data_IF_753284374725
#
_entry.id   IF_753284374725
#
_cell.length_a   1.000
_cell.length_b   1.000
_cell.length_c   1.000
_cell.angle_alpha   90.00
_cell.angle_beta   90.00
_cell.angle_gamma   90.00
#
_symmetry.space_group_name_H-M   'P 1'
#
loop_
_entity.id
_entity.type
_entity.pdbx_description
1 polymer ?
#
# COMPACT_ATOMS: atom_id res chain seq x y z
N UNK A 1 -10.77 19.35 9.40
CA UNK A 1 -10.43 18.49 8.29
C UNK A 1 -10.83 18.56 6.94
N UNK A 2 -10.17 18.29 6.00
CA UNK A 2 -10.01 18.29 4.64
C UNK A 2 -11.64 17.74 3.97
N UNK A 3 -11.80 18.16 2.96
CA UNK A 3 -13.48 17.27 2.86
C UNK A 3 -13.04 16.04 2.46
N UNK A 4 -11.89 15.84 1.59
CA UNK A 4 -11.64 14.43 1.56
C UNK A 4 -11.28 13.29 2.46
N UNK A 5 -10.75 13.95 3.58
CA UNK A 5 -10.45 12.95 4.78
C UNK A 5 -12.03 13.05 5.30
N UNK A 6 -12.46 13.75 5.39
CA UNK A 6 -14.27 13.45 5.57
C UNK A 6 -15.16 12.42 5.45
N UNK A 7 -14.46 12.50 4.16
CA UNK A 7 -15.45 11.58 3.38
C UNK A 7 -14.96 10.17 3.52
N UNK A 8 -13.54 10.11 3.71
CA UNK A 8 -12.71 8.55 3.96
C UNK A 8 -13.00 8.14 5.27
N UNK A 9 -13.38 9.09 6.22
CA UNK A 9 -13.39 8.63 7.59
C UNK A 9 -15.27 8.32 7.77
N UNK A 10 -15.72 8.87 7.04
CA UNK A 10 -17.30 8.85 7.15
C UNK A 10 -17.39 7.09 6.54
N UNK A 11 -16.72 7.17 5.60
CA UNK A 11 -16.99 5.54 4.71
C UNK A 11 -16.12 4.51 5.37
N UNK A 12 -15.61 4.98 6.37
CA UNK A 12 -14.58 3.89 7.37
C UNK A 12 -15.34 3.36 8.78
N UNK A 13 -16.19 4.41 8.89
CA UNK A 13 -17.58 4.42 10.11
C UNK A 13 -19.02 3.11 9.71
N UNK A 14 -19.11 4.05 8.47
CA UNK A 14 -20.53 2.99 7.49
C UNK A 14 -19.90 1.55 7.82
N UNK A 15 -18.99 1.02 7.15
CA UNK A 15 -18.45 -0.25 6.93
C UNK A 15 -18.27 -1.11 8.33
N UNK A 16 -17.39 -0.55 9.29
CA UNK A 16 -17.31 -0.90 10.89
C UNK A 16 -18.29 -0.79 11.01
N UNK A 17 -19.46 -0.07 11.06
CA UNK A 17 -21.14 -0.62 11.46
C UNK A 17 -21.77 -1.54 11.18
N UNK A 18 -21.92 -1.55 9.38
CA UNK A 18 -22.36 -3.03 8.77
C UNK A 18 -21.54 -4.39 9.39
N UNK A 19 -20.20 -4.26 9.70
CA UNK A 19 -19.41 -5.13 10.38
C UNK A 19 -20.08 -5.65 11.74
N UNK A 20 -20.16 -4.81 12.41
CA UNK A 20 -20.93 -4.81 13.74
C UNK A 20 -21.97 -5.60 13.72
N UNK A 21 -23.12 -4.78 13.06
CA UNK A 21 -24.03 -5.50 12.72
C UNK A 21 -23.94 -6.93 11.99
N UNK A 22 -23.52 -6.93 11.24
CA UNK A 22 -23.32 -8.32 10.65
C UNK A 22 -23.25 -9.29 11.47
N UNK A 23 -21.93 -9.39 12.46
CA UNK A 23 -21.47 -9.88 13.24
C UNK A 23 -22.30 -10.39 14.32
N UNK A 24 -23.08 -9.46 15.10
CA UNK A 24 -24.05 -9.76 16.02
C UNK A 24 -25.04 -10.01 15.47
N UNK A 25 -26.03 -10.12 14.36
CA UNK A 25 -27.21 -11.03 13.59
C UNK A 25 -26.34 -12.34 13.43
N UNK A 26 -25.46 -12.20 12.50
CA UNK A 26 -24.57 -13.58 13.06
C UNK A 26 -24.15 -14.51 14.20
N UNK A 27 -23.61 -13.95 15.07
CA UNK A 27 -23.09 -14.69 16.45
C UNK A 27 -25.16 -15.30 17.05
N UNK A 28 -26.01 -13.80 16.82
CA UNK A 28 -27.44 -14.81 17.86
C UNK A 28 -27.83 -15.34 16.73
N UNK A 29 -27.66 -15.77 15.80
CA UNK A 29 -28.44 -16.67 14.77
C UNK A 29 -27.53 -17.91 15.16
N UNK A 30 -26.36 -18.10 15.17
CA UNK A 30 -25.58 -19.02 15.46
C UNK A 30 -25.90 -19.33 16.96
N UNK A 31 -26.16 -18.70 18.33
CA UNK A 31 -26.65 -19.38 19.75
C UNK A 31 -28.25 -19.64 19.62
N UNK A 32 -29.02 -18.34 18.80
CA UNK A 32 -30.03 -19.14 18.80
C UNK A 32 -31.29 -20.24 18.07
N UNK A 33 -29.99 -20.90 17.11
CA UNK A 33 -30.71 -22.20 16.61
C UNK A 33 -29.49 -23.26 17.43
N UNK A 34 -29.37 -22.76 18.27
CA UNK A 34 -28.44 -24.25 18.99
C UNK A 34 -30.19 -24.80 19.77
N UNK A 35 -30.19 -25.95 20.10
CA UNK A 35 -31.34 -26.45 20.57
C UNK A 35 -30.42 -26.53 21.88
N UNK A 36 -31.42 -26.62 22.98
CA UNK A 36 -31.04 -26.28 24.31
C UNK A 36 -30.60 -27.13 24.93
N UNK A 37 -29.17 -27.84 24.92
CA UNK A 37 -28.13 -28.95 25.11
C UNK A 37 -26.76 -29.31 24.53
N UNK A 38 -26.58 -28.23 22.95
CA UNK A 38 -25.16 -28.24 22.50
C UNK A 38 -24.74 -26.98 23.07
N UNK A 39 -23.72 -26.97 23.93
CA UNK A 39 -23.20 -25.84 24.32
C UNK A 39 -21.90 -25.33 23.96
N UNK A 40 -21.28 -26.20 23.06
CA UNK A 40 -19.98 -25.82 22.32
C UNK A 40 -19.84 -24.99 21.39
N UNK A 41 -21.04 -24.20 20.91
CA UNK A 41 -20.62 -23.13 19.74
C UNK A 41 -19.64 -22.47 19.74
N UNK A 42 -19.52 -21.57 20.88
CA UNK A 42 -18.80 -20.77 21.47
C UNK A 42 -17.36 -21.83 21.07
N UNK A 43 -16.90 -22.96 21.07
CA UNK A 43 -15.88 -23.50 20.65
C UNK A 43 -14.97 -23.32 19.13
N UNK A 44 -16.01 -23.62 18.50
CA UNK A 44 -15.54 -23.32 16.93
C UNK A 44 -15.01 -22.13 16.44
N UNK A 45 -13.62 -21.91 15.75
CA UNK A 45 -13.09 -21.33 15.08
C UNK A 45 -13.94 -20.02 14.37
N UNK A 46 -14.76 -20.67 13.73
CA UNK A 46 -16.07 -19.62 13.42
C UNK A 46 -16.43 -18.42 14.33
N UNK A 47 -16.80 -19.04 15.59
CA UNK A 47 -17.28 -17.92 16.40
C UNK A 47 -16.68 -17.23 16.99
N UNK A 48 -15.46 -17.88 17.28
CA UNK A 48 -14.39 -17.20 18.10
C UNK A 48 -13.65 -15.96 17.03
N UNK A 49 -13.31 -16.59 15.66
CA UNK A 49 -12.59 -15.11 14.66
C UNK A 49 -14.21 -14.04 14.50
N UNK A 50 -15.40 -14.69 14.55
CA UNK A 50 -16.37 -13.30 14.69
C UNK A 50 -16.05 -12.22 15.66
N UNK A 51 -16.25 -12.88 16.95
CA UNK A 51 -15.99 -12.05 18.21
C UNK A 51 -15.09 -11.71 18.06
N UNK A 52 -13.78 -11.98 17.69
CA UNK A 52 -12.49 -11.42 18.12
C UNK A 52 -12.66 -9.94 16.86
N UNK A 53 -12.87 -10.42 15.19
CA UNK A 53 -13.14 -9.26 14.36
C UNK A 53 -14.25 -8.21 14.92
N UNK A 54 -15.67 -8.84 15.75
CA UNK A 54 -15.90 -7.79 16.23
C UNK A 54 -15.88 -7.03 17.20
N UNK A 55 -15.11 -7.41 18.05
CA UNK A 55 -14.50 -6.82 19.44
C UNK A 55 -13.33 -5.25 19.16
N UNK A 56 -12.41 -6.12 18.09
CA UNK A 56 -11.61 -5.03 17.73
C UNK A 56 -12.39 -4.30 16.43
N UNK A 57 -13.15 -4.51 15.79
CA UNK A 57 -14.06 -3.26 14.81
C UNK A 57 -15.00 -2.18 15.56
N UNK A 58 -15.40 -2.72 16.69
CA UNK A 58 -15.83 -1.91 17.57
C UNK A 58 -14.47 -0.69 18.16
N UNK A 59 -13.90 -1.18 18.42
CA UNK A 59 -12.58 -0.50 19.57
C UNK A 59 -11.85 0.38 17.96
N UNK A 60 -12.37 0.00 17.05
CA UNK A 60 -11.72 1.22 15.86
C UNK A 60 -12.79 2.00 15.57
N UNK A 61 -14.08 1.79 15.52
CA UNK A 61 -15.10 2.72 15.60
C UNK A 61 -15.26 4.03 16.38
N UNK A 62 -14.77 3.33 17.96
CA UNK A 62 -14.51 4.28 18.39
C UNK A 62 -13.93 5.39 18.75
N UNK A 63 -12.66 4.77 17.87
CA UNK A 63 -11.53 6.01 17.35
C UNK A 63 -12.23 7.11 16.63
N UNK A 64 -12.28 6.61 15.38
CA UNK A 64 -12.84 6.94 14.02
C UNK A 64 -13.97 8.07 14.33
N UNK A 65 -14.97 8.00 15.50
CA UNK A 65 -16.09 8.90 16.19
C UNK A 65 -15.49 9.48 16.45
N UNK A 66 -14.61 9.80 17.64
CA UNK A 66 -13.62 10.50 18.00
C UNK A 66 -13.02 11.32 17.45
N UNK A 67 -12.02 10.97 16.24
CA UNK A 67 -11.46 11.68 15.26
C UNK A 67 -12.52 12.53 14.30
N UNK A 68 -13.82 12.30 14.38
CA UNK A 68 -14.61 12.78 13.41
C UNK A 68 -15.39 14.20 14.35
N UNK A 69 -15.62 13.72 15.65
CA UNK A 69 -16.21 14.71 16.34
C UNK A 69 -15.30 15.85 16.85
N UNK A 70 -13.61 15.36 16.74
CA UNK A 70 -12.81 16.61 17.06
C UNK A 70 -11.97 17.23 16.16
N UNK A 71 -12.79 16.91 14.83
CA UNK A 71 -12.51 17.05 13.55
C UNK A 71 -11.00 17.08 13.59
N UNK A 72 -9.96 16.17 14.19
CA UNK A 72 -8.56 15.57 14.10
C UNK A 72 -8.54 14.15 14.34
N UNK A 73 -8.19 13.65 13.79
CA UNK A 73 -7.49 12.29 13.82
C UNK A 73 -6.55 11.94 14.80
N UNK A 74 -7.42 10.84 15.71
CA UNK A 74 -6.44 10.04 16.87
C UNK A 74 -5.57 9.09 15.97
N UNK A 75 -4.41 9.29 17.09
CA UNK A 75 -3.31 8.48 16.58
C UNK A 75 -3.19 6.90 17.50
N UNK A 76 -3.64 6.14 16.83
CA UNK A 76 -4.05 4.63 17.00
C UNK A 76 -2.36 3.94 17.68
N UNK A 77 -2.14 3.54 18.35
CA UNK A 77 -0.73 2.95 18.19
C UNK A 77 -0.78 1.51 17.92
N UNK A 78 1.09 1.08 17.58
CA UNK A 78 0.66 0.12 16.20
C UNK A 78 0.45 -1.09 16.58
N UNK A 79 0.57 -1.85 17.76
CA UNK A 79 0.33 -3.43 18.41
C UNK A 79 -1.29 -3.57 18.30
N UNK A 80 -2.10 -2.50 18.35
CA UNK A 80 -3.61 -1.99 18.03
C UNK A 80 -3.93 -2.39 16.37
N UNK A 81 -3.04 -1.76 15.82
CA UNK A 81 -3.15 -2.13 14.26
C UNK A 81 -2.82 -3.80 14.16
N UNK A 82 -1.96 -4.38 14.88
CA UNK A 82 -1.37 -5.29 14.55
C UNK A 82 -2.34 -6.59 15.04
N UNK A 83 -3.19 -6.11 16.20
CA UNK A 83 -4.28 -7.08 16.98
C UNK A 83 -4.97 -7.51 15.49
N UNK A 84 -5.67 -5.73 14.86
CA UNK A 84 -6.96 -6.08 13.92
C UNK A 84 -6.54 -6.74 12.74
N UNK A 85 -4.89 -6.70 12.50
CA UNK A 85 -4.77 -7.21 11.23
C UNK A 85 -4.86 -9.32 11.62
N UNK A 86 -4.03 -9.80 12.44
CA UNK A 86 -4.17 -10.86 13.04
C UNK A 86 -5.90 -11.23 12.73
N UNK A 87 -7.04 -10.34 13.82
CA UNK A 87 -8.03 -10.87 13.02
C UNK A 87 -8.75 -10.58 11.83
N UNK A 88 -8.60 -9.73 10.72
CA UNK A 88 -8.82 -9.82 9.96
C UNK A 88 -8.12 -10.90 8.72
N UNK A 89 -7.12 -11.68 9.09
CA UNK A 89 -6.33 -12.69 8.32
C UNK A 89 -7.17 -13.90 8.94
N UNK A 90 -7.73 -13.93 10.21
CA UNK A 90 -8.65 -15.23 11.03
C UNK A 90 -9.97 -15.01 10.25
N UNK A 91 -10.68 -14.22 10.43
CA UNK A 91 -12.08 -14.18 9.97
C UNK A 91 -12.42 -14.00 8.26
N UNK A 92 -11.02 -14.19 7.95
CA UNK A 92 -10.55 -13.97 6.24
C UNK A 92 -10.39 -15.56 5.96
N UNK A 93 -9.70 -16.26 6.57
CA UNK A 93 -9.67 -17.90 6.83
C UNK A 93 -11.05 -18.33 6.76
N UNK A 94 -12.01 -17.96 8.07
CA UNK A 94 -13.34 -18.21 8.40
C UNK A 94 -14.06 -18.35 6.72
N UNK A 95 -13.86 -17.32 6.28
CA UNK A 95 -14.72 -17.28 4.75
C UNK A 95 -13.81 -18.32 3.72
N UNK A 96 -12.69 -18.34 4.30
CA UNK A 96 -12.27 -19.19 2.79
C UNK A 96 -12.46 -20.45 3.14
N UNK A 97 -11.93 -21.00 4.35
CA UNK A 97 -12.33 -22.81 4.70
C UNK A 97 -14.00 -22.87 4.43
N UNK A 98 -14.44 -21.83 5.05
CA UNK A 98 -16.33 -22.22 4.72
C UNK A 98 -16.54 -22.35 3.21
N UNK A 99 -16.42 -21.36 2.59
CA UNK A 99 -16.99 -21.39 1.22
C UNK A 99 -16.37 -22.24 0.20
N UNK A 100 -14.86 -22.49 0.31
CA UNK A 100 -13.80 -23.72 -0.19
C UNK A 100 -13.50 -24.95 -0.01
N UNK A 101 -14.01 -25.19 1.67
CA UNK A 101 -13.32 -26.88 1.90
C UNK A 101 -15.09 -26.97 2.48
N UNK A 102 -15.73 -26.78 3.15
CA UNK A 102 -16.48 -26.94 4.25
C UNK A 102 -17.94 -27.22 3.37
N UNK A 103 -18.30 -25.82 2.79
CA UNK A 103 -19.53 -26.56 2.01
C UNK A 103 -19.73 -27.20 0.96
N UNK A 104 -18.34 -27.05 0.37
CA UNK A 104 -17.94 -28.44 -0.95
C UNK A 104 -18.64 -29.47 -0.70
N UNK A 105 -17.72 -30.13 0.58
CA UNK A 105 -17.69 -30.95 1.61
C UNK A 105 -19.49 -31.36 1.82
N UNK A 106 -19.36 -30.66 2.57
CA UNK A 106 -21.86 -30.71 2.56
C UNK A 106 -22.48 -31.11 1.59
N UNK A 107 -22.12 -30.63 0.70
CA UNK A 107 -22.87 -31.14 -0.81
C UNK A 107 -23.09 -32.49 -1.26
N UNK A 108 -21.80 -33.65 -0.67
CA UNK A 108 -21.87 -34.56 -0.99
C UNK A 108 -22.61 -35.60 0.71
N UNK A 109 -23.69 -35.12 1.61
CA UNK A 109 -23.97 -35.46 2.74
C UNK A 109 -25.74 -35.22 2.09
N UNK A 110 -26.66 -35.93 3.08
CA UNK A 110 -27.83 -35.66 2.99
C UNK A 110 -28.80 -34.61 3.17
N UNK A 111 -27.81 -33.46 3.97
CA UNK A 111 -28.65 -32.60 4.12
C UNK A 111 -27.65 -31.02 3.92
N UNK A 112 -27.22 -30.78 2.82
CA UNK A 112 -25.85 -30.20 2.55
C UNK A 112 -26.42 -28.50 3.60
N UNK A 113 -25.08 -27.95 3.59
CA UNK A 113 -25.60 -26.76 4.69
C UNK A 113 -25.95 -25.19 3.42
N UNK A 114 -26.77 -24.46 4.05
CA UNK A 114 -27.19 -23.32 3.30
C UNK A 114 -26.26 -22.48 3.64
N UNK A 115 -25.04 -21.87 2.30
CA UNK A 115 -24.46 -20.65 2.43
C UNK A 115 -25.43 -19.49 2.79
N UNK A 116 -26.51 -19.24 2.60
CA UNK A 116 -27.28 -18.44 2.41
C UNK A 116 -28.56 -18.22 3.22
N UNK A 117 -28.40 -19.02 4.51
CA UNK A 117 -29.24 -18.88 5.45
C UNK A 117 -28.34 -17.96 6.48
N UNK A 118 -28.97 -17.00 7.13
CA UNK A 118 -29.05 -15.91 8.23
C UNK A 118 -27.28 -16.37 8.97
N UNK A 119 -27.29 -17.68 9.83
CA UNK A 119 -26.02 -17.92 10.58
C UNK A 119 -25.28 -18.25 9.66
N UNK A 120 -25.18 -19.05 8.67
CA UNK A 120 -23.95 -18.89 7.50
C UNK A 120 -23.48 -17.79 7.34
N UNK A 121 -24.64 -17.26 6.24
CA UNK A 121 -24.43 -16.05 5.51
C UNK A 121 -23.51 -14.85 6.18
N UNK A 122 -23.90 -14.37 7.24
CA UNK A 122 -22.76 -13.39 8.43
C UNK A 122 -21.45 -13.87 8.59
N UNK A 123 -21.59 -15.17 9.11
CA UNK A 123 -19.87 -15.71 9.75
C UNK A 123 -19.13 -15.64 8.86
N UNK A 124 -19.45 -16.46 7.73
CA UNK A 124 -18.96 -16.64 6.17
C UNK A 124 -18.63 -16.22 5.11
N UNK A 125 -19.54 -14.94 4.85
CA UNK A 125 -19.84 -14.04 3.73
C UNK A 125 -19.53 -13.07 3.57
N UNK A 126 -20.90 -12.29 4.34
CA UNK A 126 -20.77 -10.63 4.95
C UNK A 126 -19.76 -10.30 5.68
N UNK A 127 -19.44 -10.51 6.92
CA UNK A 127 -18.31 -9.95 7.55
C UNK A 127 -17.25 -10.67 7.27
N UNK A 128 -16.61 -11.67 7.08
CA UNK A 128 -14.93 -11.46 6.05
C UNK A 128 -14.95 -10.34 4.98
N UNK A 129 -16.14 -10.60 4.02
CA UNK A 129 -15.51 -9.51 2.91
C UNK A 129 -15.45 -8.16 3.38
N UNK A 130 -16.17 -7.92 4.05
CA UNK A 130 -16.44 -6.55 4.43
C UNK A 130 -15.41 -5.54 5.74
N UNK A 131 -14.86 -7.07 6.67
CA UNK A 131 -13.27 -6.81 6.92
C UNK A 131 -12.28 -6.99 5.85
N UNK A 132 -12.37 -7.31 5.20
CA UNK A 132 -11.02 -7.30 4.00
C UNK A 132 -11.13 -6.32 3.59
N UNK A 133 -12.34 -5.69 2.89
CA UNK A 133 -12.63 -4.15 2.24
C UNK A 133 -12.00 -3.43 3.30
N UNK A 134 -12.48 -3.16 4.55
CA UNK A 134 -12.24 -2.38 5.38
C UNK A 134 -10.80 -2.14 5.63
N UNK A 135 -9.64 -3.51 6.12
CA UNK A 135 -8.19 -3.38 6.48
C UNK A 135 -7.36 -2.69 4.89
N UNK A 136 -8.02 -3.76 3.89
CA UNK A 136 -7.62 -3.09 2.74
C UNK A 136 -7.70 -1.44 2.12
N UNK A 137 -8.78 -0.81 2.93
CA UNK A 137 -9.09 0.65 2.38
C UNK A 137 -8.87 1.47 3.58
N UNK A 138 -8.65 1.12 4.46
CA UNK A 138 -7.99 2.32 5.68
C UNK A 138 -7.37 1.72 6.73
N UNK A 139 -6.65 1.00 6.48
CA UNK A 139 -5.56 0.60 7.50
C UNK A 139 -3.79 0.76 6.35
N UNK A 140 -3.90 1.14 5.72
CA UNK A 140 -2.21 2.03 5.09
C UNK A 140 -1.45 2.45 6.26
N UNK A 141 -1.99 2.84 7.57
CA UNK A 141 -1.41 3.29 8.28
C UNK A 141 -0.39 2.10 9.62
N UNK A 142 -0.72 0.97 9.59
CA UNK A 142 0.10 -0.28 9.90
C UNK A 142 1.37 0.09 9.09
N UNK A 143 2.12 -0.51 10.11
CA UNK A 143 3.64 -0.62 9.41
C UNK A 143 3.77 -1.95 9.52
N UNK A 144 4.14 -2.01 8.25
CA UNK A 144 4.21 -3.57 7.94
C UNK A 144 5.65 -4.35 7.73
N UNK A 145 6.07 -4.92 8.34
CA UNK A 145 7.37 -5.81 8.06
C UNK A 145 7.17 -6.68 7.00
N UNK A 146 8.08 -7.51 6.41
CA UNK A 146 8.15 -8.83 5.30
C UNK A 146 7.95 -9.75 6.28
N UNK A 147 8.37 -9.89 7.78
CA UNK A 147 7.73 -10.75 8.76
C UNK A 147 6.25 -10.56 9.19
N UNK A 148 5.67 -9.56 9.29
CA UNK A 148 4.53 -9.33 9.39
C UNK A 148 3.57 -10.55 8.52
N UNK A 149 3.99 -11.33 7.52
CA UNK A 149 3.27 -12.25 7.02
C UNK A 149 2.57 -13.49 8.19
N UNK A 150 3.94 -13.61 8.97
CA UNK A 150 3.99 -15.28 10.21
C UNK A 150 3.07 -14.35 11.00
N UNK A 151 2.41 -12.87 11.50
CA UNK A 151 1.78 -12.69 12.47
C UNK A 151 0.53 -13.25 11.97
N UNK A 152 -0.15 -13.38 11.22
CA UNK A 152 -1.04 -13.91 10.76
C UNK A 152 -1.62 -15.53 11.24
N UNK A 153 -0.24 -16.23 11.09
CA UNK A 153 -0.28 -17.74 11.80
C UNK A 153 -1.04 -17.28 13.55
N UNK A 154 -0.96 -16.52 13.84
CA UNK A 154 -1.02 -16.22 15.80
C UNK A 154 -2.53 -16.74 16.01
N UNK A 155 -3.42 -17.07 15.10
CA UNK A 155 -4.87 -17.65 15.73
C UNK A 155 -4.91 -18.72 15.31
N UNK A 156 -3.88 -19.65 14.39
CA UNK A 156 -3.96 -20.66 13.75
C UNK A 156 -3.03 -21.79 14.99
N UNK A 157 -2.08 -21.03 15.29
CA UNK A 157 -1.32 -21.71 16.42
C UNK A 157 -1.65 -21.61 17.76
N UNK A 158 -2.63 -20.74 18.00
CA UNK A 158 -3.38 -20.87 19.21
C UNK A 158 -4.24 -22.02 19.18
N UNK A 159 -5.50 -21.94 17.44
CA UNK A 159 -6.61 -22.92 18.30
C UNK A 159 -6.30 -24.25 17.49
N UNK A 160 -5.36 -24.63 17.26
CA UNK A 160 -5.22 -26.29 17.30
C UNK A 160 -4.63 -26.74 18.72
N UNK A 161 -4.11 -26.22 19.56
CA UNK A 161 -3.48 -26.85 21.24
C UNK A 161 -5.03 -26.74 21.88
N UNK A 162 -5.68 -25.58 21.71
CA UNK A 162 -6.74 -24.99 22.41
C UNK A 162 -7.93 -26.29 21.73
N UNK A 163 -8.48 -26.62 20.50
CA UNK A 163 -9.25 -27.62 20.20
C UNK A 163 -9.00 -29.28 20.74
N UNK A 164 -7.61 -29.40 20.99
CA UNK A 164 -6.90 -30.62 21.23
C UNK A 164 -7.22 -30.83 22.78
N UNK A 165 -7.00 -29.39 23.65
CA UNK A 165 -7.22 -29.67 25.10
C UNK A 165 -8.86 -29.58 25.39
N UNK A 166 -9.84 -29.03 24.58
CA UNK A 166 -11.54 -28.93 24.41
C UNK A 166 -11.80 -30.26 23.99
N UNK A 167 -11.26 -30.98 23.39
CA UNK A 167 -10.92 -32.38 22.83
C UNK A 167 -10.88 -33.14 24.56
N UNK A 168 -9.86 -33.74 25.11
CA UNK A 168 -9.61 -34.30 26.12
C UNK A 168 -10.25 -33.99 27.37
N UNK A 169 -10.99 -32.39 27.12
CA UNK A 169 -11.96 -32.14 28.09
C UNK A 169 -13.07 -32.40 27.90
N UNK A 170 -13.15 -33.32 27.14
CA UNK A 170 -14.83 -34.31 26.91
C UNK A 170 -16.11 -33.46 26.43
N UNK A 171 -15.43 -32.05 25.75
CA UNK A 171 -16.14 -31.84 24.51
C UNK A 171 -16.61 -32.43 23.27
N UNK A 172 -17.97 -32.09 23.00
CA UNK A 172 -18.49 -33.31 22.05
C UNK A 172 -19.01 -31.54 21.15
N UNK A 173 -19.09 -31.93 19.40
CA UNK A 173 -19.80 -31.33 18.25
C UNK A 173 -20.76 -32.24 17.91
N UNK A 174 -20.57 -31.45 16.36
CA UNK A 174 -22.07 -32.10 15.57
C UNK A 174 -21.92 -33.90 15.67
N UNK A 175 -22.73 -34.49 15.23
CA UNK A 175 -22.97 -35.78 15.43
C UNK A 175 -22.03 -36.74 15.84
N UNK A 176 -21.44 -35.80 17.33
CA UNK A 176 -20.81 -36.21 18.46
C UNK A 176 -19.64 -36.42 18.51
N UNK A 177 -18.74 -35.41 17.38
CA UNK A 177 -17.62 -35.64 17.35
C UNK A 177 -16.71 -35.11 18.31
N UNK A 178 -15.52 -35.14 18.74
CA UNK A 178 -14.60 -34.98 20.16
C UNK A 178 -13.98 -33.38 19.19
N UNK A 179 -13.81 -33.24 18.02
CA UNK A 179 -13.15 -32.13 17.17
C UNK A 179 -14.27 -31.58 16.51
N UNK A 180 -14.23 -29.70 16.56
CA UNK A 180 -15.03 -29.03 15.66
C UNK A 180 -15.08 -29.31 13.98
N UNK A 181 -14.25 -30.01 13.64
CA UNK A 181 -13.68 -30.13 12.18
C UNK A 181 -13.29 -31.36 12.05
N UNK A 182 -13.60 -31.90 10.86
CA UNK A 182 -12.99 -32.98 10.10
C UNK A 182 -11.45 -33.40 10.17
N UNK A 183 -11.13 -32.00 10.01
CA UNK A 183 -9.53 -31.47 9.48
C UNK A 183 -8.89 -31.94 10.63
N UNK A 184 -9.23 -31.86 11.71
CA UNK A 184 -8.45 -31.76 13.15
C UNK A 184 -8.91 -33.43 13.98
N UNK A 185 -10.11 -34.39 13.49
CA UNK A 185 -10.42 -35.49 13.97
C UNK A 185 -9.35 -36.26 13.37
N UNK A 186 -8.24 -36.60 14.06
CA UNK A 186 -7.18 -37.64 13.47
C UNK A 186 -7.73 -39.25 14.51
N UNK A 187 -8.73 -38.94 15.61
CA UNK A 187 -9.36 -40.87 15.33
C UNK A 187 -9.59 -41.00 14.92
N UNK A 188 -10.64 -40.67 13.78
CA UNK A 188 -11.22 -40.80 12.00
C UNK A 188 -10.53 -40.76 11.10
N UNK A 189 -9.52 -39.78 11.09
CA UNK A 189 -8.49 -39.37 9.66
C UNK A 189 -7.16 -40.35 9.77
N UNK A 190 -6.44 -39.90 11.29
CA UNK A 190 -5.17 -40.60 11.34
C UNK A 190 -4.69 -39.04 11.45
N UNK A 191 -3.54 -39.02 11.70
CA UNK A 191 -2.46 -38.12 11.90
C UNK A 191 -1.60 -37.83 10.58
N UNK A 192 -0.96 -38.88 9.73
CA UNK A 192 -0.07 -38.95 8.67
C UNK A 192 -0.87 -39.85 7.53
N UNK A 193 -2.05 -40.68 7.56
CA UNK A 193 -2.37 -41.71 6.84
C UNK A 193 -3.52 -40.80 5.95
N UNK A 194 -4.31 -41.78 5.23
CA UNK A 194 -5.33 -41.37 4.20
C UNK A 194 -7.06 -42.42 4.02
N UNK A 195 -7.48 -41.91 5.09
CA UNK A 195 -8.71 -42.82 4.91
C UNK A 195 -9.86 -42.41 4.81
N UNK A 196 -9.76 -42.14 3.38
CA UNK A 196 -10.44 -41.49 2.37
C UNK A 196 -10.29 -39.95 2.19
N UNK A 197 -10.20 -39.14 3.25
CA UNK A 197 -9.79 -38.13 3.34
C UNK A 197 -8.32 -37.85 3.95
N UNK A 198 -7.12 -36.67 3.34
CA UNK A 198 -6.30 -36.59 3.98
C UNK A 198 -6.10 -36.73 5.82
N UNK A 199 -5.89 -37.51 6.38
CA UNK A 199 -4.87 -36.76 7.49
C UNK A 199 -4.86 -35.34 8.19
N UNK A 200 -4.97 -35.47 9.35
CA UNK A 200 -4.59 -33.95 9.92
C UNK A 200 -3.56 -33.25 9.68
N UNK A 201 -2.20 -33.91 9.67
CA UNK A 201 -0.57 -33.18 9.30
C UNK A 201 -0.88 -32.63 7.66
N UNK A 202 -2.01 -33.26 7.29
CA UNK A 202 -1.71 -32.90 5.71
C UNK A 202 -2.87 -31.41 5.64
N UNK A 203 -3.61 -31.71 6.40
CA UNK A 203 -4.59 -30.70 6.62
C UNK A 203 -4.10 -29.32 7.58
N UNK A 204 -2.97 -29.43 8.17
CA UNK A 204 -2.53 -28.61 8.53
C UNK A 204 -1.09 -27.64 7.76
N UNK A 205 -0.84 -28.38 6.93
CA UNK A 205 0.33 -28.07 5.99
C UNK A 205 -0.94 -26.71 4.80
N UNK A 206 -2.32 -27.18 4.71
CA UNK A 206 -3.23 -26.60 3.64
C UNK A 206 -3.42 -25.49 4.60
N UNK A 207 -3.97 -25.17 5.32
CA UNK A 207 -4.43 -24.44 6.42
C UNK A 207 -3.36 -23.09 6.76
N UNK A 208 -2.03 -24.04 7.25
CA UNK A 208 -0.76 -23.33 6.63
C UNK A 208 -0.50 -22.28 5.65
N UNK A 209 -0.46 -22.83 4.47
CA UNK A 209 -1.02 -22.47 3.21
C UNK A 209 -1.47 -21.02 3.05
N UNK A 210 -3.04 -21.44 2.84
CA UNK A 210 -4.09 -20.53 2.55
C UNK A 210 -3.68 -19.46 3.71
N UNK A 211 -3.36 -19.56 5.16
CA UNK A 211 -3.33 -18.37 5.96
C UNK A 211 -2.15 -17.53 5.42
N UNK A 212 -0.90 -17.76 5.20
CA UNK A 212 0.41 -17.28 4.39
C UNK A 212 -0.11 -16.57 3.26
N UNK A 213 -0.54 -17.14 2.48
CA UNK A 213 -1.44 -16.40 1.41
C UNK A 213 -2.53 -15.58 1.32
N UNK A 214 -3.47 -15.72 2.82
CA UNK A 214 -4.00 -14.43 2.82
C UNK A 214 -3.66 -12.99 3.20
N UNK A 215 -2.40 -13.48 4.52
CA UNK A 215 -1.58 -12.78 5.10
C UNK A 215 -0.42 -11.91 4.13
N UNK A 216 0.06 -12.26 3.13
CA UNK A 216 0.83 -11.67 1.91
C UNK A 216 -0.13 -11.49 1.03
N UNK A 217 -1.12 -11.88 0.64
CA UNK A 217 -2.25 -10.53 -0.36
C UNK A 217 -2.56 -9.46 0.67
N UNK A 218 -3.15 -9.03 2.09
CA UNK A 218 -3.82 -8.23 2.61
C UNK A 218 -2.24 -7.54 2.70
N UNK A 219 -1.11 -7.79 3.11
CA UNK A 219 -0.35 -7.05 3.13
C UNK A 219 0.39 -5.93 1.54
N UNK A 220 0.27 -6.59 0.64
CA UNK A 220 0.31 -6.28 -1.05
C UNK A 220 -0.46 -5.15 -0.61
N UNK A 221 -1.79 -5.58 -1.00
CA UNK A 221 -2.94 -4.44 -0.90
C UNK A 221 -2.59 -3.33 -0.20
N UNK A 222 -2.58 -3.40 1.33
CA UNK A 222 -2.23 -2.56 2.50
C UNK A 222 -1.22 -1.38 1.90
N UNK A 223 0.05 -2.40 1.30
CA UNK A 223 1.09 -1.45 1.12
C UNK A 223 1.03 -0.35 -0.41
N UNK A 224 0.32 -1.21 -1.70
CA UNK A 224 -0.60 -0.63 -2.61
C UNK A 224 -1.24 0.61 -2.16
N UNK A 225 -1.90 0.38 -1.25
CA UNK A 225 -3.17 1.93 -1.28
C UNK A 225 -2.28 2.98 -0.24
N UNK A 226 -1.55 2.11 0.87
CA UNK A 226 -0.76 3.40 1.44
C UNK A 226 0.45 4.18 0.75
N UNK A 227 1.03 3.71 -0.47
CA UNK A 227 1.81 4.59 -1.57
C UNK A 227 0.82 5.54 -2.15
N UNK A 228 -0.16 5.17 -2.66
CA UNK A 228 -1.42 5.90 -3.22
C UNK A 228 -1.74 7.01 -2.42
N UNK A 229 -2.18 6.84 -0.93
CA UNK A 229 -2.14 7.66 0.38
C UNK A 229 -0.92 8.76 0.18
N UNK A 230 0.34 8.05 0.25
CA UNK A 230 1.10 8.94 -0.09
C UNK A 230 1.53 10.20 -0.80
N UNK A 231 1.26 9.67 -2.12
CA UNK A 231 0.85 10.11 -3.34
C UNK A 231 0.15 11.43 -3.54
N UNK A 232 -1.01 10.76 -2.86
CA UNK A 232 -2.22 12.18 -2.73
C UNK A 232 -2.04 12.86 -1.78
N UNK A 233 -1.51 13.02 -0.87
CA UNK A 233 -1.15 13.92 0.55
C UNK A 233 0.17 14.57 0.33
N UNK A 234 1.34 14.24 -0.64
CA UNK A 234 1.90 14.71 -1.29
C UNK A 234 1.85 15.91 -2.61
N UNK A 235 0.72 15.75 -3.24
CA UNK A 235 0.29 16.35 -4.39
C UNK A 235 -0.59 17.59 -3.60
N UNK A 236 -1.51 17.42 -2.64
CA UNK A 236 -2.47 18.43 -2.26
C UNK A 236 -1.55 19.54 -1.40
N UNK A 237 -0.24 18.56 -0.62
CA UNK A 237 0.61 19.57 0.50
C UNK A 237 1.64 20.45 -0.93
N UNK A 238 2.29 19.28 -1.83
CA UNK A 238 2.82 20.89 -3.06
C UNK A 238 2.17 21.66 -3.66
N UNK A 239 0.70 21.16 -3.95
CA UNK A 239 -0.19 22.43 -4.64
C UNK A 239 -0.21 23.62 -3.55
N UNK A 240 -0.51 23.44 -2.38
CA UNK A 240 -0.07 24.35 -1.29
C UNK A 240 1.00 25.04 -0.79
N UNK A 241 1.86 24.27 -1.47
CA UNK A 241 3.11 24.42 -0.98
C UNK A 241 4.03 25.90 -1.28
N UNK A 242 3.89 26.98 -0.43
CA UNK A 242 4.34 28.24 -0.70
C UNK A 242 5.99 28.07 -0.77
N UNK A 243 5.94 28.49 -2.56
CA UNK A 243 7.26 28.21 -2.75
C UNK A 243 7.47 29.37 -3.83
N UNK A 244 8.66 30.42 -3.55
CA UNK A 244 8.91 31.33 -5.08
C UNK A 244 10.02 30.46 -5.58
N UNK A 245 9.90 29.93 -6.68
CA UNK A 245 11.08 29.84 -7.47
C UNK A 245 11.58 31.06 -8.25
N UNK A 246 13.25 31.13 -7.71
CA UNK A 246 14.12 32.33 -8.17
C UNK A 246 13.78 32.54 -9.28
N UNK A 247 14.63 33.12 -9.79
CA UNK A 247 15.07 33.73 -11.82
C UNK A 247 16.16 33.68 -11.70
N UNK A 248 16.98 33.53 -13.01
CA UNK A 248 17.94 33.22 -13.03
C UNK A 248 18.45 34.41 -13.58
N UNK A 249 19.44 35.30 -13.30
CA UNK A 249 19.83 36.71 -13.90
C UNK A 249 21.24 36.50 -14.44
N UNK A 250 21.22 36.48 -15.94
CA UNK A 250 22.41 36.73 -16.87
C UNK A 250 23.08 37.97 -17.51
N UNK A 251 23.98 38.36 -16.62
CA UNK A 251 24.91 39.67 -16.67
C UNK A 251 26.65 39.13 -17.32
N UNK A 252 27.25 40.52 -17.87
CA UNK A 252 28.40 40.15 -17.32
C UNK A 252 29.65 39.50 -17.13
N UNK A 253 29.17 39.28 -15.56
CA UNK A 253 29.84 38.40 -14.82
C UNK A 253 29.46 36.93 -14.56
N UNK A 254 28.50 36.72 -15.33
CA UNK A 254 27.86 35.08 -15.07
C UNK A 254 26.46 35.11 -14.84
N UNK A 255 26.28 34.16 -14.30
CA UNK A 255 24.84 33.63 -14.32
C UNK A 255 24.81 33.59 -12.77
N UNK A 256 23.39 34.23 -12.00
CA UNK A 256 23.21 34.52 -10.29
C UNK A 256 21.76 34.25 -10.46
N UNK A 257 21.43 33.74 -9.16
CA UNK A 257 20.43 33.30 -8.42
C UNK A 257 20.12 33.90 -7.27
N UNK A 258 19.40 35.14 -7.56
CA UNK A 258 19.44 36.19 -6.23
C UNK A 258 20.90 36.83 -6.46
N UNK A 259 21.78 37.03 -5.18
CA UNK A 259 23.37 37.48 -5.18
C UNK A 259 24.21 36.30 -5.13
N UNK A 260 23.72 35.48 -5.09
CA UNK A 260 24.62 34.10 -5.38
C UNK A 260 25.37 34.09 -6.71
N UNK A 261 26.63 33.70 -7.47
CA UNK A 261 26.82 33.69 -8.23
C UNK A 261 26.93 32.00 -8.67
N UNK A 262 25.99 31.32 -9.73
CA UNK A 262 26.09 29.96 -9.79
C UNK A 262 27.34 29.42 -11.24
N UNK A 263 27.38 30.67 -12.16
CA UNK A 263 28.41 30.18 -13.12
C UNK A 263 29.12 32.00 -13.23
N UNK A 264 30.52 31.56 -12.80
CA UNK A 264 31.44 33.06 -13.46
C UNK A 264 31.26 33.05 -15.12
N UNK A 265 31.79 34.27 -15.45
CA UNK A 265 32.17 34.65 -16.45
C UNK A 265 33.30 33.60 -17.14
N UNK A 266 33.53 32.85 -16.59
CA UNK A 266 35.15 32.10 -16.87
C UNK A 266 34.44 30.38 -17.40
N UNK A 267 32.91 30.33 -17.09
CA UNK A 267 32.08 29.23 -17.00
C UNK A 267 32.45 28.22 -16.16
N UNK A 268 33.23 28.10 -14.73
CA UNK A 268 33.18 27.82 -13.34
C UNK A 268 31.86 27.96 -12.99
N UNK A 269 31.37 26.81 -12.66
CA UNK A 269 30.05 26.39 -11.50
C UNK A 269 29.77 25.42 -10.24
N UNK A 270 29.40 27.09 -9.35
CA UNK A 270 28.95 27.02 -8.03
C UNK A 270 27.62 25.60 -8.03
N UNK A 271 28.50 24.86 -7.12
CA UNK A 271 27.14 23.38 -7.10
C UNK A 271 26.35 24.08 -5.89
N UNK A 272 27.22 24.60 -4.65
CA UNK A 272 26.58 24.23 -3.52
C UNK A 272 27.61 25.03 -2.82
N UNK A 273 26.42 25.97 -2.05
CA UNK A 273 27.29 26.91 -1.01
C UNK A 273 26.11 26.63 0.47
N UNK A 274 26.66 27.86 1.24
CA UNK A 274 25.68 27.87 2.37
C UNK A 274 23.90 27.76 2.57
N UNK A 275 23.91 28.27 0.93
CA UNK A 275 22.78 28.55 1.21
C UNK A 275 21.74 28.00 -0.18
N UNK A 276 22.21 27.36 -1.03
CA UNK A 276 21.49 26.83 -2.15
C UNK A 276 22.50 25.43 -2.76
N UNK A 277 21.89 24.57 -3.29
CA UNK A 277 22.57 23.27 -3.84
C UNK A 277 21.58 23.09 -5.45
N UNK A 278 22.92 23.29 -6.40
CA UNK A 278 22.44 22.84 -7.32
C UNK A 278 22.79 21.78 -8.05
N UNK A 279 20.88 20.92 -8.03
CA UNK A 279 21.39 19.43 -8.64
C UNK A 279 22.00 19.33 -10.20
N UNK A 280 23.14 19.32 -10.00
CA UNK A 280 23.42 18.41 -11.37
C UNK A 280 24.53 16.97 -11.02
N UNK A 281 24.53 16.08 -12.68
CA UNK A 281 24.92 15.12 -12.64
C UNK A 281 26.18 15.20 -12.87
N UNK A 282 26.91 16.23 -13.24
CA UNK A 282 28.13 16.90 -13.18
C UNK A 282 29.03 17.64 -12.18
N UNK A 283 28.00 17.93 -11.15
CA UNK A 283 28.64 18.09 -10.21
C UNK A 283 29.85 17.10 -9.35
N UNK A 284 30.52 17.75 -9.16
CA UNK A 284 31.61 16.83 -7.99
C UNK A 284 31.26 16.76 -6.61
N UNK A 285 29.75 17.52 -6.39
CA UNK A 285 29.31 17.53 -5.00
C UNK A 285 28.43 15.95 -5.21
N UNK A 286 28.50 15.14 -3.87
CA UNK A 286 27.72 13.52 -4.20
C UNK A 286 26.36 13.48 -3.81
N UNK A 287 25.86 15.05 -3.10
CA UNK A 287 24.47 15.30 -2.78
C UNK A 287 23.56 16.04 -3.98
N UNK A 288 23.87 16.27 -4.62
CA UNK A 288 23.86 17.56 -6.14
C UNK A 288 23.85 16.46 -6.96
N UNK A 289 24.55 15.42 -7.31
CA UNK A 289 24.90 14.19 -8.26
C UNK A 289 23.80 12.88 -7.77
N UNK A 290 23.21 13.04 -6.43
CA UNK A 290 22.36 11.51 -6.27
C UNK A 290 20.43 12.66 -6.62
N UNK A 291 20.97 13.79 -6.11
CA UNK A 291 19.30 14.50 -6.57
C UNK A 291 19.21 14.64 -8.10
N UNK A 292 19.83 14.45 -8.78
CA UNK A 292 19.74 14.68 -10.10
C UNK A 292 19.13 13.41 -10.55
N UNK A 293 17.99 13.89 -12.02
CA UNK A 293 17.14 13.11 -12.24
C UNK A 293 18.21 11.82 -13.11
N UNK A 294 18.95 12.27 -13.31
CA UNK A 294 20.16 10.87 -14.24
C UNK A 294 20.81 10.09 -13.39
N UNK A 295 21.06 10.19 -12.32
CA UNK A 295 21.38 9.45 -11.03
C UNK A 295 21.07 8.14 -11.43
N UNK A 296 22.13 6.92 -11.38
CA UNK A 296 21.44 5.72 -11.78
C UNK A 296 21.04 5.17 -10.48
N UNK A 297 19.49 5.36 -10.70
CA UNK A 297 19.08 4.73 -9.31
C UNK A 297 17.31 4.03 -9.22
N UNK A 298 17.67 2.66 -9.32
CA UNK A 298 16.46 1.65 -9.68
C UNK A 298 15.60 1.91 -8.85
N UNK A 299 14.46 1.51 -8.98
CA UNK A 299 13.31 1.79 -8.52
C UNK A 299 12.06 1.28 -9.37
N UNK A 300 10.78 0.79 -8.72
CA UNK A 300 9.35 0.36 -9.46
C UNK A 300 8.46 1.82 -9.51
N UNK A 301 8.56 1.50 -10.47
CA UNK A 301 7.50 3.16 -11.09
C UNK A 301 5.99 2.22 -11.81
N UNK A 302 5.37 2.24 -11.40
CA UNK A 302 3.28 2.18 -12.05
C UNK A 302 3.91 0.29 -13.06
N UNK A 303 4.67 -0.21 -12.24
CA UNK A 303 4.49 -1.83 -12.44
C UNK A 303 6.13 -1.86 -13.41
N UNK A 304 6.49 -1.23 -13.44
CA UNK A 304 8.25 -1.30 -14.66
C UNK A 304 9.25 -1.36 -13.33
N UNK A 305 10.19 -1.88 -13.58
CA UNK A 305 11.32 -1.49 -13.10
C UNK A 305 12.02 -0.71 -13.99
N UNK A 306 12.63 0.57 -13.19
CA UNK A 306 13.11 1.77 -14.08
C UNK A 306 14.76 1.83 -13.47
N UNK A 307 15.37 2.68 -14.08
CA UNK A 307 16.88 2.65 -13.58
C UNK A 307 17.25 3.98 -13.25
N UNK A 308 16.58 5.51 -14.06
CA UNK A 308 16.47 6.32 -13.17
C UNK A 308 15.09 7.21 -13.58
N UNK A 309 15.15 8.56 -13.06
CA UNK A 309 14.22 9.24 -13.20
C UNK A 309 14.18 9.71 -14.62
N UNK A 310 15.19 10.40 -15.37
CA UNK A 310 15.50 10.51 -16.42
C UNK A 310 14.74 9.50 -17.42
N UNK A 311 15.30 8.01 -17.39
CA UNK A 311 15.05 7.05 -18.20
C UNK A 311 13.40 7.17 -17.99
N UNK A 312 12.57 7.62 -17.22
CA UNK A 312 11.12 7.94 -16.96
C UNK A 312 10.66 8.84 -17.90
N UNK A 313 11.12 10.56 -17.78
CA UNK A 313 11.15 11.47 -18.22
C UNK A 313 11.07 11.14 -20.05
N UNK A 314 11.90 10.21 -20.71
CA UNK A 314 12.53 10.25 -21.84
C UNK A 314 11.17 9.18 -22.52
N UNK A 315 11.58 8.25 -21.48
CA UNK A 315 9.97 7.07 -22.06
C UNK A 315 9.00 7.78 -22.20
N UNK A 316 8.61 8.57 -21.74
CA UNK A 316 7.07 9.27 -21.77
C UNK A 316 6.93 9.87 -23.21
N UNK A 317 7.86 10.14 -24.00
CA UNK A 317 7.76 10.75 -25.18
C UNK A 317 7.66 9.74 -26.41
N UNK A 318 7.78 8.01 -25.84
CA UNK A 318 8.12 7.28 -26.81
C UNK A 318 6.04 6.93 -26.71
N UNK A 319 5.59 6.80 -28.19
CA UNK A 319 3.97 6.00 -28.03
C UNK A 319 4.39 4.60 -27.88
N UNK A 320 5.55 4.12 -28.65
CA UNK A 320 5.72 2.51 -28.75
C UNK A 320 6.03 1.98 -27.47
N UNK A 321 5.80 0.73 -26.75
CA UNK A 321 5.73 0.21 -25.71
C UNK A 321 7.07 -0.34 -25.50
N UNK A 322 7.44 -1.62 -26.94
CA UNK A 322 8.74 -1.74 -26.35
C UNK A 322 10.13 -0.94 -26.46
N UNK A 323 9.71 0.44 -27.40
CA UNK A 323 10.59 1.51 -27.09
C UNK A 323 10.93 1.74 -25.75
N UNK A 324 9.76 2.39 -25.64
CA UNK A 324 9.86 2.88 -24.26
C UNK A 324 10.28 1.87 -22.94
N UNK A 325 9.91 0.69 -23.46
CA UNK A 325 10.62 -0.41 -21.96
C UNK A 325 11.95 -0.34 -22.12
N UNK A 326 12.51 0.07 -23.58
CA UNK A 326 14.07 -0.39 -23.51
C UNK A 326 14.68 1.18 -22.85
N UNK A 327 13.84 2.19 -23.37
CA UNK A 327 14.63 3.45 -22.92
C UNK A 327 14.32 3.64 -21.12
N UNK A 328 13.57 2.70 -20.06
CA UNK A 328 13.36 2.83 -19.07
C UNK A 328 14.52 2.27 -18.59
N UNK A 329 15.20 1.47 -19.09
CA UNK A 329 16.38 0.66 -18.43
C UNK A 329 17.85 1.74 -18.38
N UNK A 330 17.63 2.96 -19.33
CA UNK A 330 18.96 4.03 -19.26
C UNK A 330 18.63 4.41 -17.64
N UNK A 331 19.93 5.27 -18.16
CA UNK A 331 20.24 6.41 -16.57
C UNK A 331 21.31 7.16 -17.17
N UNK A 332 21.83 8.30 -16.58
CA UNK A 332 23.14 9.00 -16.71
C UNK A 332 23.23 9.67 -18.44
N UNK A 333 24.16 10.21 -19.08
CA UNK A 333 23.95 10.61 -20.24
C UNK A 333 22.92 9.84 -21.22
N UNK A 334 23.27 8.68 -21.09
CA UNK A 334 22.63 7.74 -22.24
C UNK A 334 20.93 7.69 -22.18
N UNK A 335 20.37 7.81 -20.88
CA UNK A 335 19.09 7.80 -21.25
C UNK A 335 18.66 9.53 -21.83
N UNK A 336 19.60 10.35 -21.10
CA UNK A 336 19.09 11.94 -22.04
C UNK A 336 18.94 11.73 -23.52
N UNK A 337 20.13 11.09 -24.00
CA UNK A 337 20.71 10.90 -25.62
C UNK A 337 19.53 10.18 -26.55
N UNK A 338 18.61 9.11 -25.54
CA UNK A 338 17.73 7.96 -26.20
C UNK A 338 16.74 9.36 -26.77
N UNK A 339 16.56 10.73 -26.56
CA UNK A 339 15.28 11.77 -27.10
C UNK A 339 15.71 11.66 -28.64
N UNK A 340 16.99 11.27 -29.03
CA UNK A 340 17.90 11.65 -30.51
C UNK A 340 16.52 10.53 -31.62
N UNK A 341 16.64 9.56 -31.04
CA UNK A 341 15.55 8.30 -31.49
C UNK A 341 14.19 8.76 -31.44
N UNK A 342 13.59 10.22 -30.96
CA UNK A 342 11.63 10.20 -31.29
C UNK A 342 11.74 11.12 -31.78
N UNK A 343 13.01 11.32 -32.70
CA UNK A 343 12.39 12.84 -33.68
C UNK A 343 11.02 13.14 -34.64
N UNK A 344 11.01 11.71 -35.01
CA UNK A 344 9.34 11.61 -35.62
C UNK A 344 8.29 12.27 -34.70
N UNK A 345 8.04 11.32 -33.21
CA UNK A 345 7.22 11.71 -32.70
C UNK A 345 7.58 12.91 -31.74
N UNK A 346 7.49 13.88 -32.34
CA UNK A 346 7.64 15.06 -31.27
C UNK A 346 6.76 15.64 -30.39
N UNK A 347 6.70 15.50 -28.97
CA UNK A 347 5.79 15.50 -28.29
C UNK A 347 5.24 17.21 -28.51
N UNK A 348 6.64 18.09 -28.12
CA UNK A 348 6.21 19.09 -27.76
C UNK A 348 5.69 20.29 -28.89
N UNK A 349 4.54 19.62 -29.78
CA UNK A 349 3.94 20.49 -30.87
C UNK A 349 2.43 20.38 -30.01
N UNK A 350 1.89 19.01 -29.43
CA UNK A 350 0.57 18.18 -29.45
C UNK A 350 0.58 18.37 -28.16
N UNK A 351 1.63 18.13 -27.21
CA UNK A 351 2.18 18.03 -25.85
C UNK A 351 1.31 16.66 -25.07
N UNK A 352 1.54 15.78 -26.40
CA UNK A 352 0.74 14.42 -25.85
C UNK A 352 1.99 13.72 -25.24
N UNK A 353 2.08 13.13 -23.94
CA UNK A 353 3.02 12.10 -23.51
C UNK A 353 2.15 10.42 -23.53
N UNK A 354 3.09 9.84 -23.40
CA UNK A 354 2.47 7.98 -23.02
C UNK A 354 2.90 7.46 -22.14
N UNK A 355 2.52 6.92 -21.90
CA UNK A 355 2.82 5.62 -20.29
C UNK A 355 1.99 4.38 -21.25
N UNK A 356 3.02 3.22 -21.35
CA UNK A 356 2.42 1.89 -21.40
C UNK A 356 1.12 2.11 -22.86
N UNK A 357 1.23 3.06 -23.46
CA UNK A 357 0.17 3.34 -24.77
C UNK A 357 -0.74 4.13 -24.03
N UNK A 358 -1.25 4.32 -22.45
CA UNK A 358 -2.29 5.55 -22.53
C UNK A 358 -1.58 7.24 -22.71
N UNK A 359 -2.52 7.79 -22.78
CA UNK A 359 -1.82 9.11 -23.78
C UNK A 359 -1.97 10.06 -22.53
N UNK A 360 -1.67 11.29 -22.18
CA UNK A 360 -1.54 12.05 -21.01
C UNK A 360 -1.13 13.27 -21.89
N UNK A 361 -1.50 14.69 -21.91
CA UNK A 361 -1.32 15.40 -21.70
C UNK A 361 -0.37 16.57 -20.93
N UNK A 362 0.57 17.21 -21.44
CA UNK A 362 1.74 18.12 -20.38
C UNK A 362 1.44 18.94 -20.02
N UNK A 363 0.73 19.72 -20.39
CA UNK A 363 -0.41 20.66 -19.05
C UNK A 363 -1.13 19.99 -18.35
N UNK A 364 -1.70 18.80 -18.26
CA UNK A 364 -2.67 18.02 -17.32
C UNK A 364 -2.98 17.92 -15.90
N UNK A 365 -3.37 18.19 -15.17
CA UNK A 365 -3.58 17.61 -13.94
C UNK A 365 -2.74 16.21 -13.66
N UNK A 366 -3.78 15.34 -14.65
CA UNK A 366 -3.20 14.13 -14.64
C UNK A 366 -1.13 13.78 -14.94
N UNK A 367 -0.62 14.53 -15.55
CA UNK A 367 0.79 14.56 -15.84
C UNK A 367 1.48 15.05 -14.63
N UNK A 368 0.70 16.26 -13.93
CA UNK A 368 1.45 16.50 -12.63
C UNK A 368 1.41 15.60 -11.22
N UNK A 369 0.53 14.50 -11.49
CA UNK A 369 0.46 13.65 -10.43
C UNK A 369 1.62 12.37 -10.94
N UNK A 370 1.15 12.77 -12.21
CA UNK A 370 2.22 11.33 -12.68
C UNK A 370 4.13 11.82 -12.44
N UNK A 371 4.20 13.09 -12.38
CA UNK A 371 5.68 13.33 -11.83
C UNK A 371 5.76 12.94 -10.34
N UNK A 372 4.54 13.68 -9.76
CA UNK A 372 4.69 13.25 -7.94
C UNK A 372 4.83 12.03 -7.88
N UNK A 373 3.58 10.99 -8.28
CA UNK A 373 4.12 9.73 -7.98
C UNK A 373 5.46 9.26 -8.49
N UNK A 374 6.37 9.70 -9.12
CA UNK A 374 7.62 9.42 -9.97
C UNK A 374 8.72 9.43 -9.19
N UNK A 375 8.60 11.38 -8.61
CA UNK A 375 9.17 11.69 -7.14
C UNK A 375 9.23 10.33 -5.88
N UNK A 376 8.28 10.60 -5.28
CA UNK A 376 7.32 9.60 -4.27
C UNK A 376 8.00 8.38 -4.73
N UNK A 377 7.97 7.30 -5.91
CA UNK A 377 8.60 6.38 -5.73
C UNK A 377 9.85 6.44 -5.85
N UNK A 378 11.07 7.06 -6.49
CA UNK A 378 12.33 7.70 -6.47
C UNK A 378 12.06 7.80 -4.69
N UNK A 379 12.07 8.20 -3.86
CA UNK A 379 12.22 8.22 -2.75
C UNK A 379 12.08 7.00 -1.71
N UNK A 380 11.25 6.57 -2.27
CA UNK A 380 11.40 4.55 -1.58
C UNK A 380 12.79 4.27 -1.15
N UNK A 381 14.01 4.97 -2.15
CA UNK A 381 15.36 4.34 -1.75
C UNK A 381 16.07 5.01 -0.65
N UNK A 382 16.37 4.55 0.45
CA UNK A 382 17.18 5.34 1.68
C UNK A 382 18.00 5.80 1.13
N UNK A 383 18.82 5.84 -0.41
CA UNK A 383 19.49 6.37 -0.51
C UNK A 383 18.92 8.04 -0.97
N UNK A 384 18.53 7.98 -1.48
CA UNK A 384 17.67 8.73 -2.37
C UNK A 384 17.16 10.23 -1.26
N UNK A 385 16.21 9.47 -0.53
CA UNK A 385 15.65 9.77 0.69
C UNK A 385 16.61 10.48 1.32
N UNK A 386 17.51 9.84 2.03
CA UNK A 386 18.38 10.79 2.87
C UNK A 386 19.26 11.86 2.37
N UNK A 387 20.04 11.73 1.22
CA UNK A 387 20.32 12.83 0.21
C UNK A 387 19.44 13.91 0.32
N UNK A 388 18.06 13.73 -0.07
CA UNK A 388 17.50 15.24 -0.20
C UNK A 388 17.08 15.46 1.41
N UNK A 389 16.64 14.37 2.50
CA UNK A 389 17.08 15.36 3.76
C UNK A 389 17.64 15.95 4.16
N UNK A 390 19.51 15.52 3.92
CA UNK A 390 20.66 16.06 4.09
C UNK A 390 20.78 17.36 3.53
N UNK A 391 20.07 18.01 2.46
CA UNK A 391 20.31 19.00 2.07
C UNK A 391 20.39 20.27 3.39
N UNK A 392 19.63 19.80 4.53
CA UNK A 392 18.81 21.17 5.09
C UNK A 392 17.93 21.80 4.63
N UNK A 393 17.97 23.47 5.22
CA UNK A 393 17.01 24.30 4.35
C UNK A 393 18.17 25.05 3.08
N UNK A 394 18.83 24.57 2.39
CA UNK A 394 19.24 24.69 1.27
C UNK A 394 18.23 24.91 0.14
N UNK A 395 18.58 25.94 -0.34
CA UNK A 395 17.59 26.08 -1.98
C UNK A 395 17.93 25.25 -3.20
N UNK A 396 16.83 24.34 -2.94
CA UNK A 396 17.31 23.13 -4.10
C UNK A 396 17.17 23.83 -5.49
N UNK A 397 17.74 23.64 -6.59
CA UNK A 397 17.91 24.39 -7.68
C UNK A 397 18.46 23.61 -9.15
N UNK A 398 18.03 23.89 -10.12
CA UNK A 398 18.55 23.37 -11.26
C UNK A 398 18.49 23.91 -12.66
N UNK A 399 19.89 24.40 -12.81
CA UNK A 399 20.31 25.93 -13.57
C UNK A 399 20.19 25.61 -14.64
N UNK A 400 20.32 24.54 -15.75
CA UNK A 400 20.46 24.27 -16.90
C UNK A 400 19.09 24.39 -17.11
N UNK A 401 18.00 23.67 -16.35
CA UNK A 401 16.61 23.15 -16.81
C UNK A 401 15.94 24.28 -17.30
N UNK A 402 15.39 23.68 -18.70
CA UNK A 402 14.38 24.57 -19.51
C UNK A 402 12.90 25.10 -18.67
N UNK A 403 12.87 26.54 -18.87
CA UNK A 403 11.79 26.85 -17.98
C UNK A 403 10.57 26.92 -18.82
N UNK A 404 10.77 26.51 -20.30
CA UNK A 404 9.41 26.72 -21.03
C UNK A 404 8.99 24.86 -21.18
N UNK A 405 7.59 24.91 -21.18
CA UNK A 405 6.64 23.60 -20.85
C UNK A 405 6.48 22.93 -22.77
N UNK A 406 6.76 23.61 -23.59
CA UNK A 406 6.90 23.06 -24.85
C UNK A 406 7.94 22.57 -25.02
N UNK A 407 9.56 22.67 -24.64
CA UNK A 407 10.64 22.41 -24.84
C UNK A 407 11.13 21.41 -23.58
N UNK A 408 10.89 21.23 -22.80
CA UNK A 408 10.47 20.31 -21.87
C UNK A 408 9.60 19.60 -21.12
N UNK A 409 10.00 18.23 -20.53
CA UNK A 409 8.57 17.48 -20.27
C UNK A 409 8.69 17.50 -18.85
N UNK A 410 9.87 18.59 -18.38
CA UNK A 410 9.99 18.90 -16.96
C UNK A 410 10.34 19.98 -16.96
N UNK A 411 10.19 21.00 -16.58
CA UNK A 411 10.48 22.26 -16.04
C UNK A 411 11.52 22.45 -14.99
N UNK A 412 12.15 23.62 -14.81
CA UNK A 412 13.64 23.84 -13.90
C UNK A 412 12.54 24.25 -12.61
N UNK A 413 11.04 24.77 -12.90
CA UNK A 413 10.34 25.43 -11.91
C UNK A 413 9.53 24.50 -11.63
N UNK A 414 9.23 23.35 -12.24
CA UNK A 414 8.45 22.33 -11.51
C UNK A 414 9.19 21.37 -10.81
N UNK A 415 10.50 21.15 -11.43
CA UNK A 415 11.47 20.41 -10.50
C UNK A 415 11.98 21.05 -9.57
N UNK A 416 12.25 22.17 -9.41
CA UNK A 416 12.74 23.56 -8.04
C UNK A 416 11.23 22.82 -6.91
N UNK A 417 10.51 23.92 -7.57
CA UNK A 417 9.12 23.11 -6.20
C UNK A 417 9.03 21.63 -6.24
N UNK A 418 8.98 20.64 -7.14
CA UNK A 418 8.72 19.22 -6.57
C UNK A 418 10.03 19.08 -5.64
N UNK A 419 11.08 19.32 -5.82
CA UNK A 419 12.12 18.97 -4.85
C UNK A 419 12.43 19.32 -3.35
N UNK A 420 12.02 20.88 -3.33
CA UNK A 420 11.63 21.28 -2.17
C UNK A 420 10.53 20.84 -1.29
N UNK A 421 9.14 20.97 -2.11
CA UNK A 421 7.84 20.47 -1.33
C UNK A 421 7.94 18.94 -0.94
N UNK A 422 8.76 18.04 -1.59
CA UNK A 422 9.31 16.78 -1.44
C UNK A 422 9.81 16.59 -0.34
N UNK A 423 11.15 17.58 0.15
CA UNK A 423 12.07 17.33 0.88
C UNK A 423 11.13 17.71 2.75
N UNK A 424 10.40 18.92 2.38
CA UNK A 424 9.21 19.72 3.41
C UNK A 424 8.37 18.62 3.95
N UNK A 425 7.92 17.74 2.99
CA UNK A 425 6.73 16.47 3.22
C UNK A 425 7.42 15.57 3.78
N UNK A 426 8.68 15.24 3.46
CA UNK A 426 9.52 14.02 4.44
C UNK A 426 9.70 14.24 5.68
N UNK A 427 10.38 15.41 5.50
CA UNK A 427 10.74 16.15 7.49
C UNK A 427 9.40 15.73 8.27
N UNK A 428 8.13 16.54 7.75
CA UNK A 428 7.14 16.15 8.43
C UNK A 428 6.09 14.69 9.10
N UNK A 429 6.73 13.62 7.94
CA UNK A 429 6.65 12.64 7.95
C UNK A 429 7.38 11.65 9.12
N UNK A 430 8.82 11.87 9.07
CA UNK A 430 9.84 11.56 10.56
C UNK A 430 9.69 12.43 11.73
#
# INVERSE_FOLDING_TARGET
>A
MDDFRGKELKLSIILKVLILIGGLIGLIASFLMTEIGANNEILYFTVQSNIWIFLVMAVFLVFDCVSLVKGKEKSIPQWLWKIKFVFTVAIALTGFVYNFVLFPVSLATTSPTNPLKLDSFFVHIFVPVLAIVDFIRFDYRLNLSKWTVFLGLATSFYYLPFALIVAELGASFKEGSRFPYFFLNHEKFSWFGFNGMPGVFYWLLIVLGIVLGISYLLIIFQKKRKKQEKIKKFTHFREKYAFECKKLLKNAEGIFLGDYCIEDKDGNKVFENDEIINTSYASKNSISRILSNLYPHSFKFKGKKVSSIEGVLQGIKYKDKKLQNAVLKYFGTDAYHTRACNIKDFWGENGKLYWQGKVMQRNSQDYQEFLDQLYICACESPLYKKALLSTGDKYLMHHIGNTDEKQTVLTRYEYELRMNALREFLRRED
#
